data_IF_005362408234
#
_entry.id   IF_005362408234
#
_cell.length_a   1.000
_cell.length_b   1.000
_cell.length_c   1.000
_cell.angle_alpha   90.00
_cell.angle_beta   90.00
_cell.angle_gamma   90.00
#
_symmetry.space_group_name_H-M   'P 1'
#
loop_
_entity.id
_entity.type
_entity.pdbx_description
1 polymer ?
#
# COMPACT_ATOMS: atom_id res chain seq x y z
N UNK A 1 22.19 -25.84 -1.96
CA UNK A 1 21.17 -24.69 -0.96
C UNK A 1 20.00 -24.80 -0.78
N UNK A 2 19.21 -24.69 0.30
CA UNK A 2 17.66 -24.71 0.47
C UNK A 2 17.08 -23.90 -0.35
N UNK A 3 16.21 -23.74 -1.10
CA UNK A 3 15.25 -22.89 -1.97
C UNK A 3 14.88 -22.06 -0.79
N UNK A 4 15.92 -20.95 -0.12
CA UNK A 4 14.99 -19.88 0.57
C UNK A 4 13.26 -19.75 0.02
N UNK A 5 12.41 -19.88 0.43
CA UNK A 5 11.30 -19.67 0.10
C UNK A 5 10.56 -18.44 0.77
N UNK A 6 10.16 -16.89 0.19
CA UNK A 6 9.61 -16.14 0.60
C UNK A 6 8.09 -16.33 1.43
N UNK A 7 8.28 -15.88 2.57
CA UNK A 7 6.87 -15.97 3.44
C UNK A 7 6.17 -14.52 3.58
N UNK A 8 4.56 -14.41 3.53
CA UNK A 8 3.94 -13.49 3.65
C UNK A 8 3.35 -13.72 4.97
N UNK A 9 4.27 -12.88 6.15
CA UNK A 9 3.69 -13.46 7.74
C UNK A 9 2.64 -12.59 8.33
N UNK A 10 2.19 -11.45 7.28
CA UNK A 10 1.42 -10.58 8.30
C UNK A 10 0.92 -9.97 7.09
N UNK A 11 -0.11 -9.32 7.36
CA UNK A 11 -0.64 -7.90 6.42
C UNK A 11 -1.21 -6.70 7.60
N UNK A 12 -1.40 -5.66 7.08
CA UNK A 12 -1.84 -4.11 7.44
C UNK A 12 -3.08 -3.80 6.61
N UNK A 13 -3.85 -3.07 7.03
CA UNK A 13 -4.56 -2.08 6.08
C UNK A 13 -5.08 -0.79 6.95
N UNK A 14 -5.75 -0.01 6.13
CA UNK A 14 -6.24 1.43 6.44
C UNK A 14 -6.87 1.92 5.77
N UNK A 15 -8.15 2.66 5.48
CA UNK A 15 -9.09 2.70 4.54
C UNK A 15 -9.62 4.30 4.79
N UNK A 16 -9.53 5.59 4.37
CA UNK A 16 -9.45 6.96 4.80
C UNK A 16 -11.18 7.03 5.65
N UNK A 17 -11.59 7.66 6.65
CA UNK A 17 -12.93 8.23 7.28
C UNK A 17 -13.88 8.23 6.03
N UNK A 18 -13.91 8.81 5.02
CA UNK A 18 -15.14 9.32 4.20
C UNK A 18 -15.16 7.83 3.68
N UNK A 19 -16.65 7.56 3.41
CA UNK A 19 -17.09 6.21 2.54
C UNK A 19 -17.94 7.69 1.36
N UNK A 20 -18.11 6.75 0.38
CA UNK A 20 -18.42 6.96 -0.64
C UNK A 20 -19.09 6.06 -1.50
N UNK A 21 -20.81 6.16 -1.49
CA UNK A 21 -21.65 5.25 -1.60
C UNK A 21 -21.82 4.91 -3.31
N UNK A 22 -22.35 3.71 -4.32
CA UNK A 22 -22.90 4.24 -5.06
C UNK A 22 -23.55 4.95 -5.66
N UNK A 23 -24.36 4.93 -5.05
CA UNK A 23 -26.02 5.72 -5.33
C UNK A 23 -25.26 7.49 -5.17
N UNK A 24 -24.14 7.45 -4.07
CA UNK A 24 -23.70 9.06 -4.21
C UNK A 24 -22.92 9.52 -5.37
N UNK A 25 -22.58 8.62 -6.39
CA UNK A 25 -21.66 8.47 -7.03
C UNK A 25 -22.64 8.66 -8.30
N UNK A 26 -23.78 8.19 -8.14
CA UNK A 26 -25.10 8.53 -9.33
C UNK A 26 -25.71 10.31 -9.48
N UNK A 27 -25.02 10.49 -8.54
CA UNK A 27 -24.93 12.33 -8.73
C UNK A 27 -24.03 13.11 -10.06
N UNK A 28 -23.01 12.30 -10.18
CA UNK A 28 -21.71 12.97 -10.59
C UNK A 28 -21.49 11.53 -12.18
N UNK A 29 -21.89 10.68 -12.29
CA UNK A 29 -21.80 9.70 -13.18
C UNK A 29 -22.79 8.97 -13.63
N UNK A 30 -23.52 8.57 -14.71
CA UNK A 30 -24.44 8.18 -15.19
C UNK A 30 -24.09 6.45 -15.13
N UNK A 31 -24.62 6.07 -13.98
CA UNK A 31 -24.43 4.89 -13.47
C UNK A 31 -25.54 4.38 -12.43
N UNK A 32 -25.56 3.19 -11.50
CA UNK A 32 -26.11 2.63 -10.88
C UNK A 32 -25.35 1.19 -9.83
N UNK A 33 -25.85 1.64 -8.76
CA UNK A 33 -25.53 0.44 -7.58
C UNK A 33 -25.30 -1.17 -8.10
N UNK A 34 -26.44 -0.87 -9.07
CA UNK A 34 -26.68 -2.75 -9.38
C UNK A 34 -25.44 -2.88 -10.41
N UNK A 35 -25.47 -1.57 -11.47
CA UNK A 35 -24.57 -1.95 -12.50
C UNK A 35 -22.72 -2.36 -11.83
N UNK A 36 -22.69 -1.31 -10.77
CA UNK A 36 -21.23 -1.33 -10.27
C UNK A 36 -21.18 -2.45 -9.92
N UNK A 37 -22.44 -2.65 -8.59
CA UNK A 37 -21.42 -3.98 -8.11
C UNK A 37 -21.96 -5.72 -9.28
N UNK A 38 -22.48 -5.82 -10.08
CA UNK A 38 -22.42 -7.08 -10.93
C UNK A 38 -21.32 -6.53 -11.91
N UNK A 39 -20.46 -5.43 -11.88
CA UNK A 39 -19.62 -5.38 -12.53
C UNK A 39 -17.99 -5.84 -12.10
N UNK A 40 -18.01 -5.10 -10.64
CA UNK A 40 -16.76 -4.58 -10.03
C UNK A 40 -17.03 -5.68 -8.20
N UNK A 41 -18.20 -5.69 -7.81
CA UNK A 41 -18.76 -5.99 -6.72
C UNK A 41 -18.71 -5.17 -5.58
N UNK A 42 -17.87 -3.59 -6.00
CA UNK A 42 -18.16 -2.97 -5.17
C UNK A 42 -18.96 -2.15 -4.98
N UNK A 43 -19.33 -1.98 -3.52
CA UNK A 43 -20.37 -1.40 -2.70
C UNK A 43 -20.44 0.23 -2.14
N UNK A 44 -19.27 0.56 -2.38
CA UNK A 44 -18.80 1.62 -2.00
C UNK A 44 -16.85 2.30 -1.74
N UNK A 45 -16.68 3.22 -1.51
CA UNK A 45 -15.32 3.19 -1.85
C UNK A 45 -14.90 4.70 -0.51
N UNK A 46 -13.54 4.54 -0.09
CA UNK A 46 -12.91 5.72 0.87
C UNK A 46 -12.36 6.82 0.26
N UNK A 47 -12.46 7.25 0.46
CA UNK A 47 -11.76 8.58 -0.47
C UNK A 47 -10.69 9.49 1.09
N UNK A 48 -9.94 9.98 0.34
CA UNK A 48 -8.67 10.64 1.63
C UNK A 48 -9.43 11.88 1.75
N UNK A 49 -9.37 12.70 3.00
CA UNK A 49 -9.02 13.84 3.47
C UNK A 49 -8.11 14.70 2.84
N UNK A 50 -8.56 16.00 2.64
CA UNK A 50 -7.94 16.95 1.75
C UNK A 50 -6.60 16.89 2.34
N UNK A 51 -6.08 16.96 2.95
CA UNK A 51 -4.31 16.55 3.48
C UNK A 51 -3.78 15.45 3.55
N UNK A 52 -4.77 14.21 3.57
CA UNK A 52 -3.88 13.08 3.80
C UNK A 52 -3.66 12.73 2.72
N UNK A 53 -2.41 12.22 2.74
CA UNK A 53 -1.83 11.51 1.50
C UNK A 53 -1.02 10.32 1.42
N UNK A 54 -0.63 9.27 0.39
CA UNK A 54 -0.11 8.11 -0.13
C UNK A 54 0.38 7.96 1.19
N UNK A 55 1.40 8.33 1.78
CA UNK A 55 2.07 7.97 3.29
C UNK A 55 2.04 8.36 4.11
N UNK A 56 0.16 8.80 4.36
CA UNK A 56 -0.48 8.52 5.50
C UNK A 56 -0.94 7.67 5.99
N UNK A 57 -1.44 7.45 4.58
CA UNK A 57 -2.25 5.67 4.83
C UNK A 57 -1.08 4.77 4.67
N UNK A 58 -0.15 4.37 3.89
CA UNK A 58 0.78 3.37 3.89
C UNK A 58 1.75 3.18 5.37
N UNK A 59 1.82 4.13 6.23
CA UNK A 59 2.10 4.42 7.82
C UNK A 59 1.03 3.94 8.58
N UNK A 60 -0.36 4.17 8.26
CA UNK A 60 -1.14 3.61 9.51
C UNK A 60 -0.87 1.65 8.93
N UNK A 61 -1.25 1.58 7.83
CA UNK A 61 -1.24 -0.12 7.19
C UNK A 61 -0.17 -0.72 7.78
N UNK A 62 1.28 -0.28 7.82
CA UNK A 62 2.32 -0.78 8.09
C UNK A 62 2.43 -1.00 9.67
N UNK A 63 2.47 0.56 10.15
CA UNK A 63 2.55 0.17 11.59
C UNK A 63 1.46 -0.89 12.55
N UNK A 64 0.05 -1.55 11.85
CA UNK A 64 -0.73 -2.60 12.06
C UNK A 64 -0.25 -3.52 11.44
N UNK A 65 0.40 -3.86 11.06
CA UNK A 65 1.42 -5.03 10.28
C UNK A 65 2.24 -5.16 11.28
N UNK A 66 3.34 -4.64 11.61
CA UNK A 66 4.34 -4.65 12.02
C UNK A 66 4.13 -4.78 14.04
N UNK A 67 2.40 -4.66 14.32
CA UNK A 67 2.03 -4.93 15.84
C UNK A 67 1.56 -5.78 15.60
N UNK A 68 0.83 -6.67 14.16
CA UNK A 68 0.70 -8.14 14.01
C UNK A 68 1.60 -9.06 13.91
N UNK A 69 2.62 -9.07 13.26
CA UNK A 69 3.96 -9.64 12.99
C UNK A 69 4.53 -9.63 14.41
N UNK A 70 4.46 -8.43 15.10
CA UNK A 70 5.79 -8.73 16.55
C UNK A 70 7.08 -8.16 15.92
N UNK A 71 7.03 -7.85 14.77
CA UNK A 71 8.28 -6.64 14.77
C UNK A 71 7.75 -5.63 15.02
N UNK A 72 9.93 -4.91 15.30
CA UNK A 72 10.10 -3.33 15.01
C UNK A 72 10.11 -3.06 14.04
N UNK A 73 10.19 -1.54 13.82
CA UNK A 73 10.56 -0.89 12.33
C UNK A 73 11.47 -0.96 12.19
N UNK A 74 12.84 -1.20 12.89
CA UNK A 74 14.36 -1.23 13.16
C UNK A 74 14.90 -2.41 12.17
N UNK A 75 13.64 -3.87 12.38
CA UNK A 75 13.76 -4.91 11.97
C UNK A 75 13.79 -5.04 10.48
N UNK A 76 13.59 -3.71 9.45
CA UNK A 76 12.59 -4.01 8.04
C UNK A 76 14.05 -3.38 7.60
N UNK A 77 14.47 -4.41 6.54
CA UNK A 77 15.40 -4.29 5.22
C UNK A 77 15.21 -3.59 4.24
N UNK A 78 13.65 -3.63 3.87
CA UNK A 78 13.14 -3.11 2.61
C UNK A 78 11.67 -2.74 2.78
N UNK A 79 11.34 -2.05 2.30
CA UNK A 79 10.05 -1.09 2.01
C UNK A 79 9.47 -0.56 0.64
N UNK A 80 8.35 -1.35 -0.07
CA UNK A 80 8.29 -1.01 -1.68
C UNK A 80 7.21 -0.18 -1.38
N UNK A 81 6.67 0.65 -1.68
CA UNK A 81 5.31 1.58 -2.10
C UNK A 81 5.14 1.58 -3.42
N UNK A 82 3.91 0.46 -3.87
CA UNK A 82 3.45 0.21 -5.03
C UNK A 82 2.35 1.38 -5.50
N UNK A 83 2.96 2.16 -6.20
CA UNK A 83 1.59 3.72 -6.42
C UNK A 83 1.11 4.28 -7.48
N UNK A 84 0.48 5.15 -7.98
CA UNK A 84 0.35 5.99 -9.35
C UNK A 84 0.46 6.94 -8.64
N UNK A 85 0.11 7.31 -7.42
CA UNK A 85 -0.30 8.58 -7.02
C UNK A 85 0.43 8.99 -5.81
N UNK A 86 2.07 8.96 -5.62
CA UNK A 86 3.25 9.05 -5.19
C UNK A 86 2.84 10.63 -3.92
N UNK A 87 3.10 10.75 -2.68
CA UNK A 87 2.92 12.01 -2.37
C UNK A 87 3.97 13.32 -3.20
N UNK A 88 5.11 13.26 -3.61
CA UNK A 88 5.84 13.99 -4.41
C UNK A 88 6.25 13.22 -5.55
N UNK A 89 6.92 14.09 -6.78
CA UNK A 89 7.77 12.86 -7.52
C UNK A 89 9.25 12.92 -7.02
N UNK A 90 9.55 13.59 -5.78
CA UNK A 90 10.94 13.54 -5.32
C UNK A 90 11.03 14.10 -3.55
N UNK A 91 11.07 13.54 -2.87
CA UNK A 91 11.52 12.37 -2.20
C UNK A 91 10.22 11.23 -2.76
N UNK A 92 10.69 10.06 -2.61
CA UNK A 92 9.84 8.64 -2.89
C UNK A 92 8.87 8.82 -1.67
N UNK A 93 7.79 7.92 -2.05
CA UNK A 93 7.03 7.95 -0.94
C UNK A 93 7.24 7.00 0.46
N UNK A 94 8.03 5.89 -0.44
CA UNK A 94 8.38 4.88 0.10
C UNK A 94 9.50 5.65 1.79
N UNK A 95 10.73 6.07 0.80
CA UNK A 95 11.51 7.17 1.87
C UNK A 95 10.51 8.34 3.19
N UNK A 96 9.61 8.36 2.76
CA UNK A 96 8.92 9.22 3.59
C UNK A 96 8.05 8.07 4.54
N UNK A 97 7.90 7.21 4.02
CA UNK A 97 7.15 5.63 5.11
C UNK A 97 8.05 5.52 6.08
N UNK A 98 9.70 5.33 5.56
CA UNK A 98 10.67 4.44 6.07
C UNK A 98 11.42 5.80 6.86
N UNK A 99 11.23 6.65 7.20
CA UNK A 99 11.72 8.19 8.05
C UNK A 99 10.67 8.19 9.45
N UNK A 100 9.27 7.68 8.67
CA UNK A 100 8.25 8.01 9.41
C UNK A 100 7.57 6.71 10.64
N UNK A 101 8.20 5.56 9.95
CA UNK A 101 8.46 4.28 10.92
C UNK A 101 9.59 4.13 11.65
N UNK A 102 10.45 4.69 11.24
CA UNK A 102 12.06 4.79 11.89
C UNK A 102 12.48 3.70 11.56
N UNK A 103 12.29 2.99 10.29
CA UNK A 103 12.81 1.82 9.70
C UNK A 103 14.51 2.29 8.77
N UNK A 104 15.41 2.84 9.68
CA UNK A 104 16.20 4.17 8.84
C UNK A 104 17.19 3.33 8.05
N UNK A 105 17.72 1.75 8.23
CA UNK A 105 18.75 1.17 7.92
C UNK A 105 17.82 0.46 6.09
N UNK A 106 16.32 0.27 6.26
CA UNK A 106 16.21 -0.10 5.02
C UNK A 106 16.43 0.38 4.01
N UNK A 107 16.34 -0.29 2.84
CA UNK A 107 16.50 0.29 1.60
C UNK A 107 14.86 0.51 1.06
N UNK A 108 14.38 1.59 0.79
CA UNK A 108 13.01 2.59 0.37
C UNK A 108 12.75 3.07 -0.96
N UNK A 109 11.89 2.74 -1.91
CA UNK A 109 11.46 2.44 -3.03
C UNK A 109 10.47 2.65 -3.75
N UNK A 110 9.33 3.34 -4.68
CA UNK A 110 8.72 3.23 -4.87
C UNK A 110 8.35 2.11 -6.18
N UNK A 111 7.45 1.96 -6.76
CA UNK A 111 7.12 1.09 -7.98
C UNK A 111 6.06 1.82 -8.43
N UNK A 112 5.85 1.95 -9.98
CA UNK A 112 4.80 2.52 -10.30
C UNK A 112 4.19 1.47 -11.69
N UNK A 113 3.23 0.67 -11.50
CA UNK A 113 2.47 -0.46 -12.28
C UNK A 113 1.43 -0.31 -12.73
N UNK A 114 0.48 0.74 -12.20
CA UNK A 114 -0.57 0.76 -11.95
C UNK A 114 -1.47 -0.30 -10.82
N UNK A 115 -2.40 -1.39 -11.88
CA UNK A 115 -2.91 -2.74 -11.42
C UNK A 115 -2.17 -3.39 -11.24
N UNK A 116 -0.97 -3.59 -11.71
CA UNK A 116 -0.41 -4.60 -11.73
C UNK A 116 1.27 -4.16 -10.13
N UNK A 117 1.22 -2.81 -9.84
CA UNK A 117 1.83 -2.55 -8.62
C UNK A 117 2.02 -3.57 -7.66
N UNK A 118 1.15 -3.79 -6.81
CA UNK A 118 1.29 -4.97 -5.88
C UNK A 118 2.00 -6.01 -6.30
N UNK A 119 1.63 -7.16 -7.26
CA UNK A 119 2.27 -8.13 -7.67
C UNK A 119 3.50 -7.85 -8.52
N UNK A 120 3.92 -7.02 -9.13
CA UNK A 120 5.57 -6.50 -9.17
C UNK A 120 6.25 -6.34 -7.84
N UNK A 121 5.62 -5.57 -7.04
CA UNK A 121 6.17 -4.83 -5.79
C UNK A 121 6.57 -6.38 -4.98
N UNK A 122 5.60 -7.54 -4.71
CA UNK A 122 6.23 -8.51 -4.25
C UNK A 122 6.93 -9.46 -5.22
N UNK A 123 6.87 -9.20 -6.14
CA UNK A 123 8.23 -10.40 -7.04
C UNK A 123 9.53 -9.95 -7.34
N UNK A 124 9.95 -7.93 -6.89
CA UNK A 124 10.89 -7.03 -6.92
C UNK A 124 11.63 -7.61 -5.17
N UNK A 125 10.63 -7.57 -4.48
CA UNK A 125 10.61 -7.86 -2.91
C UNK A 125 11.33 -9.33 -2.59
N UNK A 126 10.58 -10.34 -3.61
CA UNK A 126 11.35 -11.84 -3.40
C UNK A 126 12.45 -12.00 -4.21
N UNK A 127 13.00 -11.03 -5.39
CA UNK A 127 13.76 -11.35 -6.09
C UNK A 127 15.20 -10.65 -5.01
N UNK A 128 14.95 -9.91 -4.73
CA UNK A 128 15.86 -8.94 -3.99
C UNK A 128 16.17 -9.63 -2.51
N UNK A 129 15.41 -10.71 -1.89
CA UNK A 129 15.59 -11.27 -0.45
C UNK A 129 16.21 -12.69 -0.94
N UNK A 130 15.70 -12.88 -1.99
CA UNK A 130 16.50 -14.00 -2.46
C UNK A 130 18.13 -13.39 -3.00
N UNK A 131 18.33 -12.52 -3.50
CA UNK A 131 19.77 -12.04 -3.44
C UNK A 131 20.35 -11.95 -2.38
N UNK A 132 19.63 -11.84 -0.92
CA UNK A 132 20.50 -11.49 0.28
C UNK A 132 20.59 -9.88 0.21
N UNK A 133 19.39 -9.76 0.20
CA UNK A 133 19.54 -8.31 0.11
C UNK A 133 18.37 -7.26 0.79
#
# INVERSE_FOLDING_TARGET
>A
MADAATLMISVGSYLPERVVTNEELTAFVDTSDEWIRQRTGIAQRHIVAEREKTSDMACQAATQELDRAGLEAGEIDLIIIATSTPDDTFPSTATKVQHRLGAHAAVAFDVQAVCAGFVYAIDVADAMLTAGR
#
